data_IF_409614459475
#
_entry.id   IF_409614459475
#
_cell.length_a   1.000
_cell.length_b   1.000
_cell.length_c   1.000
_cell.angle_alpha   90.00
_cell.angle_beta   90.00
_cell.angle_gamma   90.00
#
_symmetry.space_group_name_H-M   'P 1'
#
loop_
_entity.id
_entity.type
_entity.pdbx_description
1 polymer ?
#
# COMPACT_ATOMS: atom_id res chain seq x y z
N UNK A 1 -13.62 -12.49 5.53
CA UNK A 1 -12.57 -12.23 4.80
C UNK A 1 -12.39 -10.88 4.62
N UNK A 2 -11.40 -10.43 4.78
CA UNK A 2 -10.94 -8.97 5.31
C UNK A 2 -10.53 -8.39 3.86
N UNK A 3 -10.28 -6.46 3.66
CA UNK A 3 -9.51 -6.09 3.00
C UNK A 3 -8.64 -5.35 3.27
N UNK A 4 -7.09 -5.70 2.65
CA UNK A 4 -6.35 -4.22 3.40
C UNK A 4 -6.11 -3.49 2.15
N UNK A 5 -5.59 -1.98 2.50
CA UNK A 5 -5.09 -1.48 1.47
C UNK A 5 -3.24 -1.61 1.65
N UNK A 6 -2.38 -1.84 0.74
CA UNK A 6 -1.25 -1.77 0.89
C UNK A 6 -0.46 -0.53 0.88
N UNK A 7 0.48 0.21 1.16
CA UNK A 7 1.08 1.40 0.82
C UNK A 7 2.60 0.74 0.20
N UNK A 8 3.25 1.68 -0.16
CA UNK A 8 4.26 1.46 -0.67
C UNK A 8 5.33 0.64 0.45
N UNK A 9 5.64 1.31 1.29
CA UNK A 9 6.52 0.70 2.88
C UNK A 9 6.24 -0.93 2.64
N UNK A 10 5.11 -1.27 3.00
CA UNK A 10 4.59 -2.73 2.71
C UNK A 10 5.09 -3.50 1.82
N UNK A 11 5.26 -3.14 0.90
CA UNK A 11 5.97 -3.89 -0.52
C UNK A 11 7.28 -3.65 -0.74
N UNK A 12 7.99 -1.99 0.01
CA UNK A 12 9.34 -2.55 0.15
C UNK A 12 9.81 -3.54 0.75
N UNK A 13 9.54 -3.12 2.48
CA UNK A 13 9.71 -4.14 3.12
C UNK A 13 9.45 -5.61 3.54
N UNK A 14 8.32 -6.01 2.39
CA UNK A 14 8.26 -7.63 1.80
C UNK A 14 9.59 -7.93 0.86
N UNK A 15 9.47 -6.81 0.21
CA UNK A 15 11.07 -7.28 -1.27
C UNK A 15 12.49 -7.35 -0.39
N UNK A 16 12.29 -6.63 0.88
CA UNK A 16 13.98 -6.09 0.90
C UNK A 16 13.68 -7.00 2.42
N UNK A 17 14.68 -7.77 2.80
CA UNK A 17 15.28 -9.06 3.66
C UNK A 17 15.68 -8.11 4.65
N UNK A 18 16.58 -7.22 4.56
CA UNK A 18 17.46 -6.58 5.30
C UNK A 18 16.30 -5.01 5.85
N UNK A 19 15.26 -5.00 5.07
CA UNK A 19 14.23 -3.88 5.98
C UNK A 19 13.79 -4.18 7.75
N UNK A 20 13.65 -2.46 8.21
CA UNK A 20 13.20 -3.41 9.23
C UNK A 20 11.99 -3.41 9.70
N UNK A 21 11.71 -3.27 9.09
CA UNK A 21 9.88 -3.94 8.79
C UNK A 21 9.42 -5.13 7.94
N UNK A 22 10.69 -5.74 7.56
CA UNK A 22 10.53 -7.48 6.74
C UNK A 22 9.55 -8.24 7.47
N UNK A 23 10.10 -8.45 8.85
CA UNK A 23 9.40 -9.36 9.72
C UNK A 23 7.80 -8.99 9.72
N UNK A 24 7.70 -7.35 9.58
CA UNK A 24 6.42 -7.09 9.88
C UNK A 24 5.42 -7.39 8.77
N UNK A 25 6.18 -7.36 7.94
CA UNK A 25 5.67 -6.79 6.33
C UNK A 25 4.95 -8.77 5.78
N UNK A 26 6.64 -9.73 6.23
CA UNK A 26 6.22 -11.49 6.37
C UNK A 26 4.92 -11.74 6.61
N UNK A 27 4.47 -11.28 8.25
CA UNK A 27 4.19 -11.71 9.49
C UNK A 27 2.71 -11.70 8.35
N UNK A 28 2.41 -10.48 8.09
CA UNK A 28 0.95 -9.93 7.05
C UNK A 28 0.95 -10.31 5.73
N UNK A 29 1.77 -11.22 5.48
CA UNK A 29 1.77 -11.28 3.71
C UNK A 29 0.93 -13.14 4.17
N UNK A 30 1.78 -13.69 5.16
CA UNK A 30 1.42 -14.90 5.22
C UNK A 30 0.02 -14.90 6.08
N UNK A 31 -0.35 -14.19 7.39
CA UNK A 31 -1.53 -13.77 7.62
C UNK A 31 -2.90 -13.61 6.43
N UNK A 32 -2.63 -13.08 5.30
CA UNK A 32 -3.27 -12.51 4.65
C UNK A 32 -3.73 -13.58 3.25
N UNK A 33 -2.45 -14.45 3.49
CA UNK A 33 -2.64 -15.90 2.84
C UNK A 33 -3.47 -16.62 3.15
N UNK A 34 -3.28 -17.24 5.04
CA UNK A 34 -3.71 -17.64 5.57
C UNK A 34 -5.45 -17.45 5.48
N UNK A 35 -5.85 -16.22 5.61
CA UNK A 35 -6.88 -16.22 5.90
C UNK A 35 -8.03 -15.66 4.47
N UNK A 36 -7.51 -15.86 3.04
CA UNK A 36 -7.67 -15.53 2.24
C UNK A 36 -8.33 -14.09 2.09
N UNK A 37 -7.85 -13.39 2.61
CA UNK A 37 -7.87 -11.77 2.70
C UNK A 37 -7.52 -11.01 1.16
N UNK A 38 -8.23 -9.94 1.35
CA UNK A 38 -7.72 -8.95 -0.32
C UNK A 38 -7.03 -7.87 0.61
N UNK A 39 -6.14 -7.94 -0.92
CA UNK A 39 -5.28 -6.55 -0.79
C UNK A 39 -5.77 -5.47 -2.09
N UNK A 40 -5.51 -4.28 -1.54
CA UNK A 40 -6.30 -3.23 -2.54
C UNK A 40 -5.29 -2.05 -2.81
N UNK A 41 -4.28 -2.11 -3.57
CA UNK A 41 -3.44 -1.18 -3.58
C UNK A 41 -3.40 0.07 -4.91
N UNK A 42 -2.56 0.43 -5.07
CA UNK A 42 -2.83 1.29 -6.99
C UNK A 42 -1.56 1.31 -7.56
N UNK A 43 -1.52 1.53 -8.76
CA UNK A 43 -0.12 1.86 -9.85
C UNK A 43 0.40 2.71 -9.28
N UNK A 44 -0.11 3.81 -8.41
CA UNK A 44 0.70 5.01 -8.23
C UNK A 44 1.48 4.51 -6.96
N UNK A 45 1.24 3.89 -6.09
CA UNK A 45 1.95 2.96 -4.78
C UNK A 45 2.81 2.26 -5.61
N UNK A 46 2.31 1.47 -6.72
CA UNK A 46 3.61 0.04 -7.10
C UNK A 46 4.70 1.15 -8.10
N UNK A 47 4.25 2.56 -8.75
CA UNK A 47 5.36 2.98 -9.30
C UNK A 47 6.32 3.98 -8.16
N UNK A 48 5.70 4.29 -6.99
CA UNK A 48 6.82 5.05 -6.21
C UNK A 48 7.67 3.95 -5.13
N UNK A 49 7.00 2.42 -4.96
CA UNK A 49 8.41 1.13 -4.85
C UNK A 49 9.12 1.70 -5.91
N UNK A 50 8.84 0.68 -7.42
CA UNK A 50 9.79 0.79 -8.52
C UNK A 50 10.96 2.09 -8.48
N UNK A 51 9.92 3.10 -8.49
CA UNK A 51 11.10 4.30 -8.13
C UNK A 51 12.04 4.62 -7.15
N UNK A 52 11.61 3.48 -5.97
CA UNK A 52 12.59 3.72 -4.53
C UNK A 52 13.55 2.85 -5.13
N UNK A 53 13.41 1.67 -6.00
CA UNK A 53 14.12 0.86 -6.33
C UNK A 53 14.80 0.47 -7.54
N UNK A 54 15.52 2.08 -7.80
CA UNK A 54 16.04 2.01 -9.08
C UNK A 54 17.36 1.79 -9.13
N UNK A 55 18.38 1.54 -8.20
CA UNK A 55 19.84 1.07 -8.31
C UNK A 55 19.43 -0.35 -8.80
N UNK A 56 20.51 -0.24 -9.34
CA UNK A 56 21.09 -1.99 -10.12
C UNK A 56 20.94 -3.10 -9.82
N UNK A 57 21.12 -2.92 -8.10
CA UNK A 57 21.05 -4.18 -6.80
C UNK A 57 19.66 -4.64 -6.44
N UNK A 58 18.73 -3.50 -7.06
CA UNK A 58 17.29 -3.91 -6.31
C UNK A 58 16.39 -3.83 -7.35
N UNK A 59 16.93 -3.59 -8.80
CA UNK A 59 15.93 -2.88 -10.10
C UNK A 59 14.51 -4.64 -10.60
N UNK A 60 16.19 -5.79 -10.30
CA UNK A 60 15.08 -6.97 -10.98
C UNK A 60 13.70 -7.53 -9.79
N UNK A 61 14.07 -7.33 -8.69
CA UNK A 61 13.70 -7.55 -7.64
C UNK A 61 12.19 -7.00 -7.18
N UNK A 62 12.02 -5.61 -7.98
CA UNK A 62 11.22 -4.69 -8.24
C UNK A 62 10.40 -5.10 -9.22
N UNK A 63 11.12 -5.13 -10.31
CA UNK A 63 10.02 -5.58 -11.55
C UNK A 63 9.39 -6.97 -11.29
N UNK A 64 9.95 -8.17 -10.53
CA UNK A 64 9.97 -9.34 -10.58
C UNK A 64 8.34 -9.34 -9.28
N UNK A 65 8.14 -8.34 -8.78
CA UNK A 65 7.55 -8.22 -7.93
C UNK A 65 6.28 -7.10 -8.24
N UNK A 66 6.51 -6.44 -9.23
CA UNK A 66 5.74 -6.02 -9.91
C UNK A 66 4.26 -6.78 -10.38
N UNK A 67 5.16 -7.69 -11.14
CA UNK A 67 4.89 -8.85 -11.96
C UNK A 67 3.56 -9.82 -11.27
N UNK A 68 4.51 -10.07 -10.36
CA UNK A 68 3.61 -10.82 -9.22
C UNK A 68 2.23 -10.28 -8.12
N UNK A 69 2.87 -9.06 -8.19
CA UNK A 69 1.72 -8.48 -7.52
C UNK A 69 0.06 -8.53 -8.14
N UNK A 70 0.25 -8.21 -9.66
CA UNK A 70 -0.46 -8.21 -10.97
C UNK A 70 -1.54 -9.29 -11.48
N UNK A 71 -0.07 -10.27 -11.15
CA UNK A 71 -0.70 -12.07 -11.20
C UNK A 71 -1.70 -12.31 -10.14
N UNK A 72 -1.21 -12.02 -8.90
CA UNK A 72 -1.87 -12.61 -7.81
C UNK A 72 -3.61 -12.23 -8.03
N UNK A 73 -4.18 -13.50 -7.72
CA UNK A 73 -5.83 -13.14 -7.92
C UNK A 73 -6.33 -12.18 -6.56
N UNK A 74 -5.20 -12.34 -5.94
CA UNK A 74 -5.88 -11.42 -4.03
C UNK A 74 -5.67 -10.19 -4.15
N UNK A 75 -5.58 -9.93 -5.15
CA UNK A 75 -4.33 -8.47 -5.03
C UNK A 75 -5.32 -8.22 -5.90
N UNK A 76 -5.60 -6.60 -5.50
CA UNK A 76 -6.23 -5.39 -6.70
C UNK A 76 -5.47 -4.64 -7.05
N UNK A 77 -4.75 -3.99 -8.15
CA UNK A 77 -4.13 -2.91 -8.61
C UNK A 77 -5.54 -2.02 -9.03
N UNK A 78 -5.18 -1.22 -8.93
CA UNK A 78 -6.40 0.28 -8.99
C UNK A 78 -5.73 0.51 -10.02
N UNK A 79 -5.96 0.85 -11.82
CA UNK A 79 -5.00 1.56 -12.19
C UNK A 79 -5.21 3.11 -12.36
N UNK A 80 -4.18 3.67 -12.76
CA UNK A 80 -4.79 5.15 -12.99
C UNK A 80 -5.65 5.34 -13.88
N UNK A 81 -7.08 6.35 -13.10
CA UNK A 81 -7.85 6.73 -14.02
C UNK A 81 -8.12 8.14 -13.83
N UNK A 82 -8.36 9.15 -14.91
CA UNK A 82 -8.18 10.75 -15.27
C UNK A 82 -9.30 11.01 -13.74
N UNK A 83 -10.25 10.54 -13.34
CA UNK A 83 -11.29 10.81 -12.61
C UNK A 83 -10.71 10.48 -10.68
N UNK A 84 -10.01 9.34 -10.84
CA UNK A 84 -9.38 9.46 -9.75
C UNK A 84 -8.26 9.96 -9.23
N UNK A 85 -7.37 10.53 -10.27
CA UNK A 85 -6.45 11.44 -10.32
C UNK A 85 -6.59 12.69 -10.03
N UNK A 86 -7.80 13.06 -10.50
CA UNK A 86 -8.50 14.51 -10.22
C UNK A 86 -8.75 14.50 -8.98
N UNK A 87 -9.31 13.36 -8.39
CA UNK A 87 -10.27 13.57 -6.67
C UNK A 87 -8.82 13.98 -6.73
N UNK A 88 -8.08 13.04 -6.76
CA UNK A 88 -6.47 13.03 -5.61
C UNK A 88 -5.77 14.02 -5.64
N UNK A 89 -5.55 15.02 -6.73
CA UNK A 89 -5.26 16.51 -6.86
C UNK A 89 -6.19 17.27 -6.43
N UNK A 90 -7.41 17.42 -6.00
CA UNK A 90 -8.40 18.30 -5.53
C UNK A 90 -7.98 17.91 -3.89
N UNK A 91 -7.61 16.56 -3.44
CA UNK A 91 -7.28 16.45 -2.13
C UNK A 91 -5.93 17.32 -1.55
N UNK A 92 -5.04 16.81 -2.51
CA UNK A 92 -3.76 17.56 -2.17
C UNK A 92 -3.92 18.91 -2.01
N UNK A 93 -4.77 19.79 -3.01
CA UNK A 93 -4.47 21.28 -3.28
C UNK A 93 -5.32 21.60 -1.76
N UNK A 94 -6.47 21.32 -1.22
CA UNK A 94 -7.54 21.72 0.04
C UNK A 94 -6.38 21.06 1.04
N UNK A 95 -5.28 20.58 0.89
CA UNK A 95 -5.10 20.12 2.77
C UNK A 95 -3.57 20.58 2.30
N UNK A 96 -3.42 22.30 2.91
CA UNK A 96 -1.86 22.47 2.43
C UNK A 96 -1.56 22.63 3.96
N UNK A 97 -2.00 22.02 4.66
CA UNK A 97 -1.86 21.49 6.16
C UNK A 97 -0.78 20.57 6.29
N UNK A 98 -0.79 19.70 5.23
CA UNK A 98 -0.69 18.11 5.44
C UNK A 98 0.51 18.17 4.65
N UNK A 99 1.85 17.29 4.97
CA UNK A 99 2.54 17.11 3.70
C UNK A 99 2.04 15.61 3.07
N UNK A 100 1.06 15.61 2.87
CA UNK A 100 0.71 14.41 2.36
C UNK A 100 1.22 14.20 0.64
N UNK A 101 2.07 13.09 0.12
CA UNK A 101 2.58 13.42 -1.25
C UNK A 101 1.00 13.10 -2.13
N UNK A 102 1.27 13.30 -3.58
CA UNK A 102 0.04 12.78 -4.45
C UNK A 102 -0.28 11.86 -4.08
N UNK A 103 1.01 10.76 -4.21
CA UNK A 103 0.40 9.43 -4.28
C UNK A 103 -0.43 8.68 -2.47
N UNK A 104 -0.23 9.33 -1.53
CA UNK A 104 -0.98 9.71 -0.22
C UNK A 104 -2.34 10.04 -0.68
N UNK A 105 -2.47 10.94 -1.08
CA UNK A 105 -3.94 11.59 -1.31
C UNK A 105 -4.63 10.00 -2.43
N UNK A 106 -4.04 9.97 -3.53
CA UNK A 106 -4.64 9.05 -4.49
C UNK A 106 -4.95 7.65 -3.64
N UNK A 107 -4.39 7.25 -2.39
CA UNK A 107 -4.34 6.13 -1.32
C UNK A 107 -5.32 6.53 -0.89
N UNK A 108 -5.66 7.51 -0.42
CA UNK A 108 -6.83 8.17 0.68
C UNK A 108 -8.13 8.05 -0.28
N UNK A 109 -8.27 8.90 -1.32
CA UNK A 109 -9.43 8.51 -2.01
C UNK A 109 -9.69 7.28 -2.81
N UNK A 110 -9.08 6.58 -2.75
CA UNK A 110 -9.17 4.80 -3.11
C UNK A 110 -10.14 4.21 -1.93
N UNK A 111 -8.94 4.69 -0.52
CA UNK A 111 -9.55 3.72 0.63
C UNK A 111 -10.76 4.21 1.13
N UNK A 112 -11.07 5.54 0.87
CA UNK A 112 -12.89 6.28 1.41
C UNK A 112 -13.44 5.64 0.10
N UNK A 113 -13.42 5.87 -0.80
CA UNK A 113 -14.73 5.05 -1.70
C UNK A 113 -14.75 3.19 -2.08
N UNK A 114 -13.85 2.61 -1.13
CA UNK A 114 -13.78 1.53 -1.12
C UNK A 114 -14.11 0.87 0.22
N UNK A 115 -14.07 2.13 1.30
CA UNK A 115 -14.80 1.93 2.65
C UNK A 115 -13.88 1.04 3.19
N UNK A 116 -12.02 1.20 3.05
CA UNK A 116 -11.59 0.30 3.80
C UNK A 116 -10.83 1.52 4.34
N UNK A 117 -10.81 1.00 6.05
CA UNK A 117 -10.28 1.78 6.85
C UNK A 117 -8.61 0.92 7.61
N UNK A 118 -8.17 -0.06 7.45
CA UNK A 118 -6.81 -0.64 7.29
C UNK A 118 -5.92 -0.65 6.73
N UNK A 119 -4.59 0.22 6.78
CA UNK A 119 -3.97 0.13 6.00
C UNK A 119 -2.35 -0.62 5.75
N UNK A 120 -1.95 -1.53 5.65
CA UNK A 120 -0.23 -1.84 5.92
C UNK A 120 0.40 -1.24 4.97
N UNK A 121 1.11 -0.13 6.71
CA UNK A 121 2.10 0.78 6.13
C UNK A 121 2.51 1.10 7.31
N UNK A 122 3.73 1.94 7.15
CA UNK A 122 4.43 2.29 8.45
C UNK A 122 3.89 3.68 8.64
N UNK A 123 3.22 4.48 7.66
CA UNK A 123 3.07 5.82 7.03
C UNK A 123 2.15 6.76 8.27
N UNK A 124 2.59 7.69 9.06
CA UNK A 124 1.59 8.10 10.14
C UNK A 124 0.69 9.49 9.18
N UNK A 125 1.22 9.40 7.84
CA UNK A 125 0.52 9.89 6.92
C UNK A 125 -0.98 9.41 6.85
N UNK A 126 -1.37 8.44 6.79
CA UNK A 126 -2.62 7.32 6.87
C UNK A 126 -3.15 7.32 8.73
N UNK A 127 -2.59 7.81 9.01
CA UNK A 127 -3.14 8.11 10.67
C UNK A 127 -3.73 9.05 10.48
N UNK A 128 -3.00 10.33 9.90
CA UNK A 128 -3.63 11.49 10.06
C UNK A 128 -4.74 11.99 8.88
N UNK A 129 -5.11 10.86 8.08
CA UNK A 129 -6.22 10.80 7.13
C UNK A 129 -7.03 10.48 7.92
N UNK A 130 -7.49 9.70 9.17
CA UNK A 130 -8.51 8.96 9.82
C UNK A 130 -8.05 7.25 9.75
N UNK A 131 -7.39 6.92 9.19
CA UNK A 131 -7.44 5.38 8.60
C UNK A 131 -6.24 4.75 9.71
N UNK A 132 -6.17 3.21 9.83
CA UNK A 132 -5.14 2.53 10.77
C UNK A 132 -4.37 1.78 10.45
N UNK A 133 -3.36 2.50 10.91
CA UNK A 133 -1.97 1.94 10.66
C UNK A 133 -1.60 0.27 11.44
N UNK A 134 -1.55 -0.75 10.55
CA UNK A 134 -1.94 -1.78 11.09
C UNK A 134 -0.88 -2.66 11.42
N UNK A 135 0.43 -2.65 9.97
CA UNK A 135 1.56 -3.20 9.95
C UNK A 135 2.31 -3.41 11.12
N UNK A 136 2.23 -2.57 12.06
CA UNK A 136 3.50 -2.44 13.06
C UNK A 136 2.81 -3.54 14.06
N UNK A 137 1.35 -3.98 13.64
CA UNK A 137 0.77 -4.62 15.22
C UNK A 137 1.03 -6.11 14.39
N UNK A 138 1.13 -6.96 15.13
CA UNK A 138 1.17 -8.50 14.80
C UNK A 138 -0.54 -8.64 14.16
N UNK A 139 -0.56 -9.63 13.22
CA UNK A 139 -2.11 -9.74 12.99
C UNK A 139 -2.60 -11.10 13.47
N UNK A 140 -3.70 -10.29 14.33
CA UNK A 140 -4.43 -11.19 14.87
C UNK A 140 -5.73 -11.61 14.41
N UNK A 141 -6.12 -13.47 14.16
CA UNK A 141 -7.34 -13.68 14.05
C UNK A 141 -8.65 -12.99 14.46
N UNK A 142 -9.65 -12.34 13.55
CA UNK A 142 -10.91 -11.98 14.13
C UNK A 142 -12.04 -12.96 14.27
N UNK A 143 -12.48 -13.36 15.53
CA UNK A 143 -13.45 -13.96 15.87
C UNK A 143 -14.98 -13.60 15.67
#
# INVERSE_FOLDING_TARGET
MATYFADSSYWMALARKRDQYNRHAAAWNQFVIRTKSIIVTTEAVLWEWLNAFSDASTRAVAAEGYRRTHADARIEVVPFQPELIDSAVELYRTRPDKSWSLTDCLSFVVMERRQLTEALTTDRHFEQAGMKVIMLQQPVLRV
#
